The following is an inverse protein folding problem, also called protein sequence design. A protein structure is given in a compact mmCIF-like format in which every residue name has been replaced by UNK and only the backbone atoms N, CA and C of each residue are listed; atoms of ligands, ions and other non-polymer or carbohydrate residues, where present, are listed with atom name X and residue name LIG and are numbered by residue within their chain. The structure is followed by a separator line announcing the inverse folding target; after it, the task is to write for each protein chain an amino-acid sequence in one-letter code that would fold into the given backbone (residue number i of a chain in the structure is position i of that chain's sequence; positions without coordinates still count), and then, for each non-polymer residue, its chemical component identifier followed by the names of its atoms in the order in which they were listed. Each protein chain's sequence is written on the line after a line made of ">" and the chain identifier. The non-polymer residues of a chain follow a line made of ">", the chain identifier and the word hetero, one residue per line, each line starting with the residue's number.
data_IF_662263949365
#
_entry.id   IF_662263949365
#
_cell.length_a   1.000
_cell.length_b   1.000
_cell.length_c   1.000
_cell.angle_alpha   90.00
_cell.angle_beta   90.00
_cell.angle_gamma   90.00
#
_symmetry.space_group_name_H-M   'P 1'
#
loop_
_entity.id
_entity.type
_entity.pdbx_description
1 polymer ?
#
# COMPACT_ATOMS: atom_id res chain seq x y z
N UNK A 1 -16.79 -10.02 -10.65
CA UNK A 1 -16.01 -10.35 -11.50
C UNK A 1 -16.46 -11.09 -13.05
N UNK A 2 -17.15 -11.94 -12.89
CA UNK A 2 -17.62 -12.63 -13.93
C UNK A 2 -18.55 -12.02 -14.79
N UNK A 3 -19.21 -10.85 -14.32
CA UNK A 3 -19.65 -9.91 -15.44
C UNK A 3 -18.68 -9.41 -15.87
N UNK A 4 -17.69 -9.15 -15.91
CA UNK A 4 -16.37 -7.81 -16.21
C UNK A 4 -16.16 -8.77 -17.87
N UNK A 5 -16.01 -10.27 -16.98
CA UNK A 5 -15.75 -11.62 -18.15
C UNK A 5 -16.40 -11.45 -19.30
N UNK A 6 -17.74 -11.31 -18.98
CA UNK A 6 -18.99 -11.97 -20.00
C UNK A 6 -18.97 -10.50 -20.56
N UNK A 7 -18.96 -9.37 -20.19
CA UNK A 7 -19.12 -8.20 -21.22
C UNK A 7 -18.52 -6.98 -21.67
N UNK A 8 -17.20 -7.37 -20.99
CA UNK A 8 -16.10 -6.36 -20.82
C UNK A 8 -16.17 -4.69 -20.48
N UNK A 9 -17.43 -4.94 -19.53
CA UNK A 9 -17.43 -3.18 -18.78
C UNK A 9 -17.29 -3.61 -17.54
N UNK A 10 -17.31 -2.18 -17.06
CA UNK A 10 -16.69 -1.83 -15.92
C UNK A 10 -18.48 -1.62 -15.04
N UNK A 11 -18.44 -2.11 -13.90
CA UNK A 11 -19.91 -1.56 -12.98
C UNK A 11 -20.17 -0.02 -12.80
N UNK A 12 -20.84 0.31 -13.63
CA UNK A 12 -21.56 1.82 -13.40
C UNK A 12 -20.90 2.85 -12.36
N UNK A 13 -21.03 3.83 -12.40
CA UNK A 13 -20.96 4.54 -11.16
C UNK A 13 -22.15 4.81 -10.30
N UNK A 14 -21.88 4.05 -8.77
CA UNK A 14 -22.94 4.04 -8.19
C UNK A 14 -24.23 3.10 -7.91
N UNK A 15 -23.71 2.09 -9.05
CA UNK A 15 -24.36 0.74 -9.14
C UNK A 15 -24.04 -0.21 -7.57
N UNK A 16 -24.81 -0.86 -7.41
CA UNK A 16 -24.53 -1.63 -6.18
C UNK A 16 -23.52 -2.81 -6.31
N UNK A 17 -23.00 -3.17 -7.67
CA UNK A 17 -21.60 -4.32 -7.82
C UNK A 17 -20.05 -3.44 -7.98
N UNK A 18 -21.12 -1.89 -8.03
CA UNK A 18 -19.58 -0.96 -7.89
C UNK A 18 -19.17 -0.90 -6.12
N UNK A 19 -20.43 -1.07 -5.28
CA UNK A 19 -20.02 -0.69 -4.28
C UNK A 19 -19.69 -2.19 -3.42
N UNK A 20 -19.80 -3.21 -3.82
CA UNK A 20 -19.25 -4.30 -3.70
C UNK A 20 -17.79 -4.82 -4.28
N UNK A 21 -17.48 -4.11 -5.02
CA UNK A 21 -16.11 -3.95 -5.64
C UNK A 21 -15.31 -2.96 -4.60
N UNK A 22 -15.68 -1.69 -4.92
CA UNK A 22 -15.06 -1.12 -3.80
C UNK A 22 -14.48 -1.75 -2.16
N UNK A 23 -15.53 -2.58 -1.52
CA UNK A 23 -15.68 -3.02 -0.36
C UNK A 23 -14.05 -4.02 -0.71
N UNK A 24 -14.74 -5.04 -1.75
CA UNK A 24 -13.64 -6.42 -1.93
C UNK A 24 -11.88 -5.35 -2.31
N UNK A 25 -11.78 -3.89 -3.29
CA UNK A 25 -10.58 -3.53 -2.92
C UNK A 25 -10.35 -3.10 -1.95
N UNK A 26 -11.25 -2.76 -0.89
CA UNK A 26 -10.60 -1.98 0.21
C UNK A 26 -10.23 -3.20 1.38
N UNK A 27 -10.52 -4.50 1.50
CA UNK A 27 -10.33 -5.52 2.30
C UNK A 27 -9.34 -5.81 1.08
N UNK A 28 -8.85 -6.01 0.09
CA UNK A 28 -7.70 -6.50 -0.75
C UNK A 28 -6.44 -5.55 -0.30
N UNK A 29 -6.54 -3.97 0.02
CA UNK A 29 -5.84 -3.13 0.88
C UNK A 29 -5.26 -3.50 1.78
N UNK A 30 -5.91 -4.15 2.70
CA UNK A 30 -5.75 -3.73 4.48
C UNK A 30 -5.73 -5.59 4.58
N UNK A 31 -5.52 -6.28 3.61
CA UNK A 31 -4.93 -7.39 4.26
C UNK A 31 -3.23 -7.77 3.71
N UNK A 32 -2.69 -6.78 3.39
CA UNK A 32 -1.23 -6.76 2.84
C UNK A 32 -0.26 -7.08 4.01
N UNK A 33 0.62 -7.72 4.18
CA UNK A 33 1.88 -7.56 5.15
C UNK A 33 2.36 -6.60 5.79
N UNK A 34 2.40 -5.44 4.84
CA UNK A 34 3.00 -4.05 5.09
C UNK A 34 2.00 -3.37 5.96
N UNK A 35 0.21 -3.79 5.89
CA UNK A 35 -0.68 -3.13 6.51
C UNK A 35 -0.37 -3.25 7.75
N UNK A 36 -0.34 -5.16 8.06
CA UNK A 36 0.11 -5.73 9.33
C UNK A 36 1.50 -5.13 10.42
N UNK A 37 2.35 -5.10 9.08
CA UNK A 37 3.75 -4.78 9.79
C UNK A 37 3.60 -3.23 10.54
N UNK A 38 2.46 -2.10 10.22
CA UNK A 38 2.40 -1.22 10.87
C UNK A 38 1.68 -1.05 12.15
N UNK A 39 0.79 -1.96 12.38
CA UNK A 39 0.24 -2.55 13.37
C UNK A 39 1.22 -3.30 14.32
N UNK A 40 1.77 -4.14 14.21
CA UNK A 40 2.59 -5.39 14.67
C UNK A 40 4.09 -4.46 15.05
N UNK A 41 4.55 -3.17 14.72
CA UNK A 41 5.68 -2.66 14.81
C UNK A 41 6.01 -2.92 16.41
N UNK A 42 5.08 -2.60 17.77
CA UNK A 42 5.46 -2.93 18.68
C UNK A 42 6.08 -3.72 19.12
N UNK A 43 5.09 -4.77 18.61
CA UNK A 43 5.24 -6.08 19.08
C UNK A 43 6.87 -7.09 18.69
N UNK A 44 6.95 -6.42 17.55
CA UNK A 44 8.41 -6.80 16.90
C UNK A 44 9.97 -6.09 17.19
N UNK A 45 9.53 -4.44 17.55
CA UNK A 45 10.70 -4.20 18.34
C UNK A 45 10.46 -5.30 20.14
N UNK A 46 9.34 -5.32 20.90
CA UNK A 46 9.16 -5.73 21.88
C UNK A 46 9.95 -7.50 21.67
N UNK A 47 9.52 -8.39 20.66
CA UNK A 47 10.45 -9.54 20.96
C UNK A 47 12.16 -9.33 20.41
N UNK A 48 12.43 -8.37 19.74
CA UNK A 48 13.77 -8.15 19.24
C UNK A 48 14.26 -7.59 20.64
N UNK A 49 13.68 -6.95 21.76
CA UNK A 49 14.37 -6.82 22.91
C UNK A 49 14.47 -7.29 23.98
N UNK A 50 13.62 -8.58 24.04
CA UNK A 50 13.78 -9.96 24.61
C UNK A 50 13.41 -9.30 26.26
N UNK A 51 14.59 -9.48 27.32
CA UNK A 51 14.57 -8.55 28.49
C UNK A 51 15.45 -7.40 28.73
N UNK A 52 15.73 -6.49 27.55
CA UNK A 52 16.08 -5.66 27.58
C UNK A 52 15.56 -4.69 27.84
N UNK A 53 15.31 -3.32 28.39
CA UNK A 53 14.18 -2.18 28.10
C UNK A 53 14.64 -1.17 26.52
N UNK A 54 12.75 -1.37 26.81
CA UNK A 54 12.46 -0.61 25.24
C UNK A 54 13.12 0.40 25.49
N UNK A 55 13.89 0.98 24.80
CA UNK A 55 14.80 2.58 24.80
C UNK A 55 14.92 2.97 23.61
N UNK A 56 15.13 4.56 23.25
CA UNK A 56 15.61 4.96 22.24
C UNK A 56 16.99 4.58 22.00
N UNK A 57 17.76 3.84 22.09
CA UNK A 57 18.93 3.43 21.67
C UNK A 57 18.45 1.83 21.12
N UNK A 58 17.87 0.89 21.80
CA UNK A 58 17.27 -0.14 21.23
C UNK A 58 16.19 0.15 20.14
N UNK A 59 15.84 1.20 20.28
CA UNK A 59 15.04 1.11 19.02
C UNK A 59 15.98 1.67 17.24
N UNK A 60 16.88 2.29 17.81
CA UNK A 60 17.76 2.60 16.28
C UNK A 60 18.60 1.34 16.55
N UNK A 61 18.92 0.51 16.94
CA UNK A 61 19.75 -0.87 16.58
C UNK A 61 18.64 -1.60 15.94
N UNK A 62 17.28 -1.79 16.59
CA UNK A 62 16.48 -2.43 15.98
C UNK A 62 16.16 -2.37 14.57
N UNK A 63 16.12 -0.40 14.13
CA UNK A 63 15.72 -0.56 13.23
C UNK A 63 16.81 -0.97 11.93
N UNK A 64 18.34 -0.66 12.54
CA UNK A 64 18.86 -0.73 11.90
C UNK A 64 19.73 -2.10 10.97
N UNK A 65 19.50 -3.01 12.22
CA UNK A 65 19.99 -4.27 12.08
C UNK A 65 19.08 -5.39 11.29
N UNK A 66 17.69 -5.15 12.12
CA UNK A 66 16.66 -6.12 11.85
C UNK A 66 15.50 -5.81 10.86
N UNK A 67 15.36 -4.27 11.26
CA UNK A 67 14.04 -3.93 10.12
C UNK A 67 14.92 -3.04 8.77
N UNK A 68 15.18 -2.03 8.68
CA UNK A 68 15.91 -1.55 7.31
C UNK A 68 16.80 -2.51 6.89
N UNK A 69 17.95 -2.87 7.64
CA UNK A 69 19.18 -3.56 6.86
C UNK A 69 20.47 -2.29 6.78
N UNK A 70 20.36 -1.08 7.13
CA UNK A 70 21.37 -0.19 6.87
C UNK A 70 20.89 1.20 8.22
N UNK A 71 21.92 2.12 8.04
CA UNK A 71 22.00 3.02 9.28
C UNK A 71 20.44 4.17 8.88
N UNK A 72 19.68 3.85 10.34
CA UNK A 72 18.58 4.65 10.23
C UNK A 72 18.66 6.41 10.22
N UNK A 73 18.19 7.09 9.57
CA UNK A 73 17.89 8.84 9.88
C UNK A 73 17.45 9.40 11.40
N UNK A 74 18.56 10.03 11.90
CA UNK A 74 17.65 10.54 12.89
C UNK A 74 16.33 10.52 13.43
N UNK A 75 15.62 11.33 12.72
CA UNK A 75 14.39 11.81 11.96
C UNK A 75 13.60 10.42 12.28
N UNK A 76 14.34 9.23 11.74
CA UNK A 76 13.22 7.96 11.55
C UNK A 76 13.45 7.41 12.81
N UNK A 77 14.47 7.66 13.66
CA UNK A 77 14.84 6.93 15.01
C UNK A 77 13.48 7.64 15.85
N UNK A 78 13.52 8.69 16.09
CA UNK A 78 12.68 9.67 16.90
C UNK A 78 11.29 9.60 16.25
N UNK A 79 10.63 9.12 14.91
CA UNK A 79 9.58 8.80 14.47
C UNK A 79 8.97 7.79 14.78
N UNK A 80 10.01 6.63 14.56
CA UNK A 80 10.09 5.16 15.32
C UNK A 80 9.48 5.10 16.79
N UNK A 81 10.32 5.44 17.41
CA UNK A 81 9.86 5.58 19.11
C UNK A 81 8.72 6.98 19.62
N UNK A 82 8.50 7.67 18.85
CA UNK A 82 7.28 8.22 19.20
C UNK A 82 6.23 7.80 18.83
N UNK A 83 6.25 6.97 17.74
CA UNK A 83 5.02 5.79 17.19
C UNK A 83 4.90 4.36 18.27
N UNK A 84 6.00 4.24 19.14
CA UNK A 84 5.95 3.12 19.42
C UNK A 84 5.39 3.14 21.15
N UNK A 85 5.65 4.24 21.46
CA UNK A 85 5.55 4.87 22.65
C UNK A 85 3.96 5.25 22.77
N UNK A 86 3.56 5.99 21.59
CA UNK A 86 1.86 6.45 21.55
C UNK A 86 1.18 4.72 21.51
N UNK A 87 1.57 4.54 20.58
CA UNK A 87 0.78 2.65 20.56
C UNK A 87 0.83 2.22 21.65
N UNK A 88 1.83 2.14 22.93
CA UNK A 88 1.75 1.33 23.84
C UNK A 88 0.96 2.07 24.73
N UNK A 89 1.71 3.21 25.14
CA UNK A 89 0.29 4.07 25.94
C UNK A 89 -0.78 4.36 25.58
N UNK A 90 -1.51 3.90 24.49
CA UNK A 90 -2.63 3.89 24.23
C UNK A 90 -3.31 2.52 24.32
N UNK A 91 -3.00 1.62 23.46
CA UNK A 91 -3.25 0.53 23.80
C UNK A 91 -2.58 -0.81 24.28
N UNK A 92 -1.21 -0.44 24.98
CA UNK A 92 -0.45 -1.70 25.09
C UNK A 92 0.19 -2.51 24.28
N UNK A 93 0.54 -3.57 23.98
CA UNK A 93 1.80 -4.06 23.04
C UNK A 93 0.56 -4.66 22.41
N UNK A 94 0.55 -4.05 20.87
CA UNK A 94 -0.57 -5.59 20.06
C UNK A 94 -0.76 -6.51 19.92
N UNK A 95 -1.60 -7.04 20.38
CA UNK A 95 -1.07 -8.79 19.49
C UNK A 95 -1.61 -8.82 18.18
N UNK A 96 -1.42 -10.13 17.56
CA UNK A 96 -1.67 -10.67 15.81
C UNK A 96 -3.28 -10.43 15.69
N UNK A 97 -3.98 -10.58 17.15
CA UNK A 97 -5.61 -10.67 16.75
C UNK A 97 -6.13 -8.84 16.86
N UNK A 98 -5.62 -8.39 17.21
CA UNK A 98 -5.46 -6.39 17.59
C UNK A 98 -5.30 -6.15 16.39
N UNK A 99 -4.25 -6.83 15.45
CA UNK A 99 -3.56 -6.54 14.17
C UNK A 99 -4.60 -6.71 12.93
N UNK A 100 -5.37 -7.77 13.01
CA UNK A 100 -6.60 -8.22 12.21
C UNK A 100 -7.84 -7.18 12.52
N UNK A 101 -8.15 -6.79 13.68
CA UNK A 101 -9.04 -6.09 13.61
C UNK A 101 -8.76 -4.81 12.98
N UNK A 102 -7.58 -3.96 13.89
CA UNK A 102 -7.36 -2.43 13.13
C UNK A 102 -7.09 -2.48 11.79
N UNK A 103 -6.39 -3.61 10.85
CA UNK A 103 -6.25 -3.58 9.36
C UNK A 103 -7.74 -3.79 8.74
N UNK A 104 -8.80 -4.82 9.00
CA UNK A 104 -10.27 -4.94 9.09
C UNK A 104 -11.10 -3.93 8.85
N UNK A 105 -11.24 -3.06 10.18
CA UNK A 105 -12.05 -2.34 10.65
C UNK A 105 -11.88 -0.87 10.10
N UNK A 106 -11.33 -0.97 9.37
CA UNK A 106 -10.69 0.23 8.45
C UNK A 106 -10.99 0.20 7.12
N UNK A 107 -11.52 -1.12 6.31
CA UNK A 107 -12.30 -1.35 5.08
C UNK A 107 -13.24 -0.10 4.92
N UNK A 108 -14.51 0.27 5.64
CA UNK A 108 -15.39 1.20 5.31
C UNK A 108 -15.00 2.52 4.96
N UNK A 109 -14.03 3.24 5.71
CA UNK A 109 -13.33 4.47 5.71
C UNK A 109 -12.52 4.56 4.29
N UNK A 110 -11.82 3.67 3.79
CA UNK A 110 -11.17 3.04 2.32
C UNK A 110 -12.08 3.55 1.13
N UNK A 111 -13.55 3.18 1.18
CA UNK A 111 -14.42 2.67 0.12
C UNK A 111 -14.49 4.08 -0.11
N UNK A 112 -15.02 5.31 0.00
CA UNK A 112 -14.78 6.50 -0.40
C UNK A 112 -14.01 6.79 -1.68
N UNK A 113 -12.66 6.76 -1.28
CA UNK A 113 -11.56 6.69 -2.09
C UNK A 113 -11.42 6.13 -3.32
N UNK A 114 -12.05 4.42 -3.01
CA UNK A 114 -12.25 4.29 -4.63
C UNK A 114 -13.39 4.54 -5.20
N UNK A 115 -14.75 4.72 -4.78
CA UNK A 115 -15.86 5.31 -5.20
C UNK A 115 -16.20 6.43 -6.16
N UNK A 116 -15.20 7.69 -5.48
CA UNK A 116 -14.66 8.82 -6.24
C UNK A 116 -13.89 8.47 -7.60
N UNK A 117 -13.60 7.66 -7.74
CA UNK A 117 -12.39 7.12 -9.15
C UNK A 117 -12.80 7.14 -10.39
N UNK A 118 -12.11 7.36 -11.55
CA UNK A 118 -12.49 6.84 -12.59
C UNK A 118 -11.94 5.72 -12.70
N UNK A 119 -13.15 4.46 -13.12
CA UNK A 119 -12.04 2.93 -13.34
C UNK A 119 -12.54 3.12 -14.91
N UNK A 120 -10.77 2.65 -15.02
CA UNK A 120 -10.85 1.87 -16.58
C UNK A 120 -10.45 0.86 -16.56
N UNK A 121 -10.73 -0.34 -17.45
CA UNK A 121 -9.97 -1.57 -17.69
C UNK A 121 -9.64 -1.37 -18.76
N UNK A 122 -8.13 -1.82 -18.28
CA UNK A 122 -7.40 -2.13 -19.59
C UNK A 122 -7.39 -3.75 -19.73
N UNK A 123 -7.39 -3.72 -20.88
CA UNK A 123 -7.16 -5.29 -21.43
C UNK A 123 -5.93 -5.32 -22.20
N UNK A 124 -5.08 -6.03 -22.32
CA UNK A 124 -3.97 -6.97 -22.95
C UNK A 124 -4.63 -7.90 -23.76
N UNK A 125 -3.97 -7.67 -25.12
CA UNK A 125 -4.16 -9.65 -25.86
C UNK A 125 -2.45 -10.02 -25.86
N UNK A 126 -1.80 -9.02 -25.26
CA UNK A 126 0.03 -9.78 -25.64
C UNK A 126 0.81 -10.50 -24.59
N UNK A 127 0.98 -9.06 -23.41
CA UNK A 127 1.60 -9.69 -22.52
C UNK A 127 0.17 -9.79 -21.12
N UNK A 128 0.77 -10.90 -20.26
CA UNK A 128 0.30 -11.09 -18.72
C UNK A 128 0.78 -10.09 -17.64
N UNK A 129 -0.73 -9.71 -17.22
CA UNK A 129 -0.42 -9.39 -15.83
C UNK A 129 -0.22 -10.17 -14.49
N UNK A 130 0.53 -9.30 -13.60
CA UNK A 130 0.96 -10.53 -12.13
C UNK A 130 0.08 -9.75 -11.49
N UNK A 131 0.11 -10.80 -10.31
CA UNK A 131 -0.58 -10.35 -8.90
C UNK A 131 0.42 -10.62 -7.83
N UNK A 132 0.51 -10.45 -6.63
CA UNK A 132 1.23 -10.41 -5.79
C UNK A 132 0.01 -10.65 -4.19
N UNK A 133 0.64 -10.24 -3.25
CA UNK A 133 0.28 -10.83 -1.42
C UNK A 133 0.19 -9.10 -1.56
N UNK A 134 0.41 -8.34 -2.02
CA UNK A 134 0.18 -6.78 -2.15
C UNK A 134 -0.53 -6.30 -3.67
N UNK A 135 -1.53 -6.84 -4.06
CA UNK A 135 -2.22 -6.46 -5.20
C UNK A 135 -2.85 -5.22 -5.73
N UNK A 136 -3.17 -4.28 -4.75
CA UNK A 136 -2.99 -3.00 -5.05
C UNK A 136 -2.26 -1.97 -5.12
N UNK A 137 -2.09 -1.85 -6.16
CA UNK A 137 -0.37 -0.84 -7.08
C UNK A 137 -1.04 0.48 -6.69
N UNK A 138 -0.68 0.98 -5.70
CA UNK A 138 -0.49 2.61 -5.75
C UNK A 138 0.51 3.27 -6.46
N UNK A 139 0.14 4.05 -7.36
CA UNK A 139 1.33 4.54 -8.20
C UNK A 139 1.54 6.14 -8.55
N UNK A 140 2.33 6.82 -8.51
CA UNK A 140 2.35 8.49 -8.51
C UNK A 140 3.50 8.15 -9.63
N UNK A 141 4.25 8.99 -10.62
CA UNK A 141 5.47 9.61 -10.85
C UNK A 141 6.12 9.84 -10.20
N UNK A 142 7.74 9.77 -10.02
CA UNK A 142 8.65 9.91 -9.45
C UNK A 142 8.55 11.74 -9.01
N UNK A 143 9.02 11.57 -8.12
CA UNK A 143 9.19 13.72 -7.62
C UNK A 143 9.79 13.89 -6.43
N UNK A 144 10.69 14.97 -6.21
CA UNK A 144 11.98 15.13 -5.07
C UNK A 144 11.15 14.98 -3.75
N UNK A 145 9.61 15.31 -3.76
CA UNK A 145 8.76 14.88 -2.76
C UNK A 145 8.96 13.41 -1.74
N UNK A 146 9.47 12.57 -2.24
CA UNK A 146 9.53 11.01 -2.48
C UNK A 146 10.28 11.10 -1.31
N UNK A 147 11.32 11.96 -1.07
CA UNK A 147 12.63 11.89 -0.12
C UNK A 147 12.25 11.49 1.24
N UNK A 148 11.28 12.72 1.34
CA UNK A 148 10.60 12.92 2.93
C UNK A 148 8.81 13.12 2.82
N UNK A 149 8.25 12.69 2.05
CA UNK A 149 7.03 12.62 2.20
C UNK A 149 6.05 11.27 1.36
N UNK A 150 5.32 10.50 2.50
CA UNK A 150 4.73 9.69 1.31
C UNK A 150 3.63 10.16 1.19
N UNK A 151 2.79 9.15 -0.02
CA UNK A 151 1.61 9.46 -0.26
C UNK A 151 0.95 7.88 0.01
N UNK A 152 -0.75 8.01 -0.33
CA UNK A 152 -1.37 7.09 -0.33
C UNK A 152 -2.74 7.20 -0.79
N UNK A 153 -3.82 6.60 -0.81
CA UNK A 153 -4.87 6.64 -1.82
C UNK A 153 -5.68 7.99 -2.09
N UNK A 154 -5.53 8.67 -1.24
CA UNK A 154 -5.84 10.13 -1.89
C UNK A 154 -5.31 11.02 -2.75
N UNK A 155 -3.65 10.25 -2.69
CA UNK A 155 -2.70 11.50 -3.80
C UNK A 155 -2.35 10.11 -4.73
N UNK A 156 -3.07 9.28 -4.66
CA UNK A 156 -2.28 8.17 -5.71
C UNK A 156 -2.89 8.78 -7.18
N UNK A 157 -1.59 9.10 -8.05
CA UNK A 157 -2.17 8.87 -9.48
C UNK A 157 -2.88 8.05 -10.32
N UNK A 158 -2.41 7.02 -10.08
CA UNK A 158 -2.89 5.83 -10.42
C UNK A 158 -3.27 4.81 -9.18
N UNK A 159 -4.47 3.97 -9.12
CA UNK A 159 -4.66 2.54 -7.83
C UNK A 159 -4.40 1.61 -8.92
N UNK A 160 -3.59 0.55 -9.18
CA UNK A 160 -4.11 -0.45 -9.83
C UNK A 160 -4.16 -1.76 -9.04
N UNK A 161 -5.26 -2.60 -10.16
CA UNK A 161 -5.51 -3.77 -9.53
C UNK A 161 -5.53 -4.65 -10.38
N UNK A 162 -5.04 -5.85 -10.54
CA UNK A 162 -5.41 -7.06 -11.39
C UNK A 162 -6.27 -7.95 -11.69
N UNK A 163 -7.06 -8.02 -12.31
CA UNK A 163 -8.26 -8.78 -11.89
C UNK A 163 -8.19 -9.78 -12.90
N UNK A 164 -7.40 -10.32 -13.66
CA UNK A 164 -6.57 -11.76 -14.34
C UNK A 164 -5.84 -11.40 -15.49
N UNK A 165 -4.91 -12.98 -15.35
CA UNK A 165 -3.79 -12.06 -16.16
C UNK A 165 -3.95 -11.43 -17.29
N UNK A 166 -5.48 -11.21 -18.40
CA UNK A 166 -5.16 -10.31 -19.29
C UNK A 166 -5.76 -8.84 -19.05
N UNK A 167 -6.42 -9.28 -17.80
CA UNK A 167 -7.17 -7.34 -17.97
C UNK A 167 -6.67 -6.68 -16.05
N UNK A 168 -6.44 -6.24 -16.08
CA UNK A 168 -6.30 -4.79 -14.97
C UNK A 168 -7.46 -3.40 -14.94
N UNK A 169 -7.57 -3.57 -13.61
CA UNK A 169 -8.42 -2.13 -13.35
C UNK A 169 -7.89 -1.32 -12.65
N UNK A 170 -7.78 -0.10 -13.63
CA UNK A 170 -7.20 0.87 -13.09
C UNK A 170 -7.77 2.11 -12.43
N UNK A 171 -7.87 2.65 -11.52
CA UNK A 171 -8.31 4.07 -11.09
C UNK A 171 -7.75 5.09 -10.94
N UNK A 172 -7.83 6.25 -11.89
CA UNK A 172 -7.81 7.30 -11.75
C UNK A 172 -8.33 9.15 -11.25
N UNK A 173 -8.10 9.86 -10.92
CA UNK A 173 -8.95 10.64 -10.42
C UNK A 173 -9.89 11.49 -11.34
N UNK A 174 -11.21 11.57 -10.87
CA UNK A 174 -12.03 12.03 -11.67
C UNK A 174 -13.50 10.49 -11.37
N UNK A 175 -14.19 10.71 -12.22
CA UNK A 175 -15.78 9.63 -12.53
C UNK A 175 -15.91 9.08 -13.87
N UNK A 176 -16.32 8.21 -13.35
CA UNK A 176 -17.00 7.44 -14.86
C UNK A 176 -16.43 5.81 -14.89
N UNK A 177 -16.43 5.35 -16.04
CA UNK A 177 -15.87 4.21 -16.55
C UNK A 177 -15.42 4.14 -17.98
N UNK A 178 -14.02 3.85 -18.25
CA UNK A 178 -13.63 3.43 -19.24
C UNK A 178 -13.05 2.06 -20.27
N UNK A 179 -12.74 1.45 -21.13
CA UNK A 179 -12.19 0.50 -21.18
C UNK A 179 -10.72 0.87 -22.67
N UNK A 180 -9.67 0.33 -22.23
CA UNK A 180 -8.34 0.27 -23.33
C UNK A 180 -7.58 -0.42 -23.28
N UNK A 181 -7.27 -1.29 -24.63
CA UNK A 181 -6.54 -1.99 -24.93
C UNK A 181 -4.92 -1.23 -24.78
N UNK A 182 -4.22 -1.97 -23.91
CA UNK A 182 -2.70 -2.03 -23.84
C UNK A 182 -1.51 -2.11 -24.50
N UNK A 183 -0.58 -1.89 -24.91
CA UNK A 183 0.48 -2.59 -25.19
C UNK A 183 1.37 -3.56 -24.17
N UNK A 184 2.01 -4.28 -24.60
CA UNK A 184 3.31 -5.42 -23.33
C UNK A 184 4.00 -4.53 -23.23
N UNK A 185 4.34 -3.72 -23.51
CA UNK A 185 5.41 -2.79 -22.97
C UNK A 185 4.37 -2.01 -21.61
N UNK A 186 2.69 -1.60 -21.90
CA UNK A 186 2.62 -0.98 -20.48
C UNK A 186 2.31 -1.72 -19.49
N UNK A 187 2.06 -3.39 -19.67
CA UNK A 187 1.95 -4.52 -18.85
C UNK A 187 3.36 -4.78 -18.37
N UNK A 188 4.44 -4.94 -18.90
CA UNK A 188 5.66 -5.19 -18.42
C UNK A 188 6.18 -3.95 -17.03
N UNK A 189 5.33 -2.73 -17.22
CA UNK A 189 6.18 -1.83 -16.47
C UNK A 189 4.79 -1.66 -15.21
N UNK A 190 3.73 -2.05 -15.95
CA UNK A 190 2.80 -2.23 -14.27
C UNK A 190 3.55 -3.53 -13.09
N UNK A 191 4.10 -4.43 -13.95
CA UNK A 191 4.29 -6.10 -13.29
C UNK A 191 5.72 -5.28 -12.76
N UNK A 192 6.46 -4.47 -13.27
CA UNK A 192 7.45 -3.97 -12.26
C UNK A 192 7.68 -2.98 -11.57
N UNK A 193 6.16 -2.74 -11.40
CA UNK A 193 5.94 -1.40 -10.11
C UNK A 193 4.64 -2.39 -8.95
N UNK A 194 4.47 -3.22 -9.39
CA UNK A 194 3.74 -4.54 -8.68
C UNK A 194 5.37 -5.12 -8.07
N UNK A 195 6.27 -5.49 -8.48
CA UNK A 195 7.06 -6.50 -8.00
C UNK A 195 7.66 -5.18 -6.88
N UNK A 196 7.93 -4.40 -7.38
CA UNK A 196 8.80 -3.20 -6.49
C UNK A 196 7.86 -2.84 -5.14
N UNK A 197 6.96 -3.30 -5.03
CA UNK A 197 5.64 -3.14 -3.70
C UNK A 197 5.25 -4.71 -2.87
N UNK A 198 5.90 -5.51 -3.97
CA UNK A 198 5.48 -6.93 -3.36
C UNK A 198 6.91 -7.09 -2.15
N UNK A 199 6.09 -7.85 -0.87
CA UNK A 199 7.30 -8.50 0.04
C UNK A 199 7.48 -9.36 -0.77
N UNK A 200 6.96 -10.78 -0.44
CA UNK A 200 7.33 -12.08 -0.83
C UNK A 200 6.98 -12.91 -1.76
N UNK A 201 6.24 -12.86 -2.18
CA UNK A 201 5.41 -13.71 -3.57
C UNK A 201 5.08 -12.88 -4.78
N UNK A 202 4.86 -12.85 -5.92
CA UNK A 202 4.19 -12.77 -7.40
C UNK A 202 3.58 -14.24 -7.59
N UNK A 203 2.44 -14.01 -8.54
CA UNK A 203 1.59 -15.18 -8.53
C UNK A 203 0.96 -14.67 -10.37
N UNK A 204 1.93 -15.32 -11.46
CA UNK A 204 1.23 -15.01 -12.38
C UNK A 204 0.37 -16.43 -13.08
N UNK A 205 0.24 -16.64 -14.47
CA UNK A 205 -0.59 -17.40 -15.07
C UNK A 205 0.61 -19.13 -15.10
N UNK A 206 -0.19 -19.57 -14.73
CA UNK A 206 0.74 -21.24 -14.53
C UNK A 206 1.08 -22.10 -15.47
N UNK A 207 0.62 -21.59 -16.64
CA UNK A 207 0.90 -22.21 -17.80
C UNK A 207 1.93 -21.24 -18.63
N UNK A 208 2.16 -19.67 -18.13
CA UNK A 208 3.21 -19.05 -18.76
C UNK A 208 3.96 -18.46 -18.09
N UNK A 209 4.83 -19.71 -17.47
CA UNK A 209 6.00 -19.16 -15.99
C UNK A 209 7.12 -18.05 -16.88
N UNK A 210 7.21 -18.24 -18.17
CA UNK A 210 8.54 -16.85 -18.53
C UNK A 210 8.51 -15.89 -18.25
N UNK A 211 7.17 -15.23 -17.45
CA UNK A 211 6.90 -14.07 -17.44
C UNK A 211 7.25 -13.70 -16.10
N UNK A 212 7.15 -14.62 -15.19
CA UNK A 212 7.38 -14.71 -13.89
C UNK A 212 9.18 -14.14 -14.08
N UNK A 213 9.96 -15.43 -14.79
CA UNK A 213 11.60 -14.67 -14.50
C UNK A 213 11.67 -13.65 -14.99
N UNK A 214 10.90 -13.13 -15.58
CA UNK A 214 11.95 -11.74 -15.91
C UNK A 214 11.21 -10.54 -14.91
N UNK A 215 10.30 -11.30 -13.63
CA UNK A 215 10.14 -10.14 -12.66
C UNK A 215 11.19 -10.46 -11.41
N UNK A 216 12.32 -9.45 -10.94
CA UNK A 216 13.29 -9.44 -10.19
C UNK A 216 12.34 -9.37 -8.98
N UNK A 217 12.41 -10.44 -8.03
CA UNK A 217 11.53 -9.57 -6.48
C UNK A 217 12.86 -8.97 -5.59
N UNK A 218 12.97 -8.05 -4.67
CA UNK A 218 13.49 -7.65 -4.30
C UNK A 218 13.93 -8.95 -3.04
N UNK A 219 15.46 -8.58 -2.74
CA UNK A 219 15.93 -9.31 -1.24
C UNK A 219 14.90 -8.93 -0.64
N UNK A 220 14.90 -7.89 -0.43
CA UNK A 220 14.09 -7.39 1.07
C UNK A 220 12.86 -6.46 0.36
N UNK A 221 12.05 -6.54 0.51
CA UNK A 221 10.07 -5.83 0.36
C UNK A 221 10.66 -4.41 0.69
N UNK A 222 9.63 -3.55 0.65
CA UNK A 222 8.90 -2.46 1.12
C UNK A 222 9.15 -2.41 2.37
N UNK A 223 9.88 -1.78 3.13
CA UNK A 223 9.84 -1.29 4.72
C UNK A 223 8.95 0.13 5.27
N UNK A 224 8.11 -0.21 6.38
CA UNK A 224 7.93 0.64 6.78
C UNK A 224 8.90 1.91 7.48
N UNK A 225 8.82 3.12 7.09
CA UNK A 225 9.57 3.88 7.34
C UNK A 225 8.75 5.39 8.11
N UNK A 226 9.76 6.24 9.54
CA UNK A 226 8.88 7.20 9.98
C UNK A 226 9.16 8.62 10.07
N UNK A 227 8.69 9.63 9.93
CA UNK A 227 9.24 11.30 10.05
C UNK A 227 8.46 11.62 11.02
N UNK A 228 9.32 12.36 11.87
CA UNK A 228 8.48 13.70 12.45
C UNK A 228 8.16 14.96 12.09
N UNK A 229 6.93 15.43 11.12
CA UNK A 229 6.81 16.58 10.51
C UNK A 229 5.78 17.39 11.04
N UNK A 230 5.92 18.61 10.12
CA UNK A 230 4.35 19.32 10.50
C UNK A 230 3.44 18.56 10.01
N UNK A 231 2.04 18.59 10.17
CA UNK A 231 0.96 17.93 10.03
C UNK A 231 0.32 19.07 9.61
N UNK A 232 -0.73 18.96 8.27
CA UNK A 232 -0.91 19.99 8.34
C UNK A 232 -2.90 19.32 7.88
N UNK A 233 -4.20 20.04 8.50
CA UNK A 233 -5.37 19.87 8.82
C UNK A 233 -5.89 20.44 7.12
N UNK A 234 -6.52 19.72 6.46
CA UNK A 234 -7.55 20.76 5.19
C UNK A 234 -8.38 20.96 5.83
N UNK A 235 -9.54 22.00 6.21
CA UNK A 235 -10.71 22.00 6.95
C UNK A 235 -11.66 22.79 5.35
N UNK A 236 -13.41 22.46 5.73
CA UNK A 236 -14.07 23.34 4.90
C UNK A 236 -13.43 24.27 4.28
N UNK A 237 -13.64 24.15 3.28
CA UNK A 237 -13.06 25.42 2.13
C UNK A 237 -12.25 25.53 1.59
N UNK A 238 -11.06 23.89 2.12
CA UNK A 238 -9.47 24.54 1.83
C UNK A 238 -8.51 25.10 2.30
N UNK A 239 -8.97 25.31 3.85
CA UNK A 239 -8.40 26.21 4.66
C UNK A 239 -7.08 25.34 5.15
N UNK A 240 -5.98 25.53 5.19
CA UNK A 240 -5.04 24.89 5.66
C UNK A 240 -4.51 25.03 7.07
N UNK A 241 -4.86 24.26 8.30
CA UNK A 241 -4.66 24.43 9.84
C UNK A 241 -3.38 23.83 9.99
N UNK A 242 -2.21 24.20 10.99
CA UNK A 242 -1.38 23.21 11.32
C UNK A 242 -1.80 22.57 12.04
N UNK A 243 -1.19 21.25 12.25
CA UNK A 243 -1.47 20.41 13.34
C UNK A 243 -0.77 19.87 14.45
N UNK A 244 0.32 20.72 14.57
CA UNK A 244 1.72 20.23 15.13
C UNK A 244 2.38 19.65 14.53
N UNK A 245 3.62 19.10 15.13
CA UNK A 245 3.90 17.54 14.51
C UNK A 245 3.30 16.64 14.72
N UNK A 246 3.31 15.46 13.35
CA UNK A 246 2.76 14.37 13.37
C UNK A 246 3.34 13.38 12.65
N UNK A 247 3.44 12.13 13.01
CA UNK A 247 3.94 11.34 12.79
C UNK A 247 3.58 10.61 11.25
N UNK A 248 4.61 10.75 10.48
CA UNK A 248 4.23 9.88 9.01
C UNK A 248 5.02 8.46 9.05
N UNK A 249 4.41 7.91 8.21
CA UNK A 249 4.97 6.57 8.17
C UNK A 249 4.51 6.40 6.80
N UNK A 250 5.40 5.64 6.42
CA UNK A 250 5.34 5.15 4.34
C UNK A 250 6.46 3.84 4.25
N UNK A 251 5.52 3.32 3.46
CA UNK A 251 7.00 2.63 2.39
C UNK A 251 7.48 3.42 1.48
N UNK A 252 9.12 2.77 1.22
CA UNK A 252 9.41 3.32 0.36
C UNK A 252 9.28 2.83 -1.01
N UNK A 253 9.57 3.50 -2.14
CA UNK A 253 9.36 2.72 -3.48
C UNK A 253 11.01 3.29 -3.75
N UNK A 254 11.08 2.12 -4.80
CA UNK A 254 12.93 2.19 -5.50
C UNK A 254 12.68 3.71 -6.22
#
# INVERSE_FOLDING_TARGET
>A
MREIDRTGRLPAARSEDREVLCLYLAAQMNRTPERRTVVLFPQAVKAYAKDRPLDYALVAEYLEREHLGFAPQPAEIEGAWSWLQGVIAMYGVPSQTDAIYATLGTVDDLMPHFRSRHWQLEVSHKADFLTSDAPLILWKPNSKEDAYKGFGLLDAHQIRFPLDPRKQLVLTRGTGTSVADVSARRVERCNTDLADTCEQVIVGHPLRPTWQDKVELRERGPRLRFNQAPGVRVGPGGRRQPMGDVIHHWTSRR
#
